data_IF_102542716495
#
_entry.id   IF_102542716495
#
_cell.length_a   1.000
_cell.length_b   1.000
_cell.length_c   1.000
_cell.angle_alpha   90.00
_cell.angle_beta   90.00
_cell.angle_gamma   90.00
#
_symmetry.space_group_name_H-M   'P 1'
#
loop_
_entity.id
_entity.type
_entity.pdbx_description
1 polymer ?
#
# COMPACT_ATOMS: atom_id res chain seq x y z
N UNK A 1 24.65 -44.11 -30.94
CA UNK A 1 25.98 -43.32 -30.05
C UNK A 1 24.84 -42.00 -28.93
N UNK A 2 24.09 -43.09 -28.43
CA UNK A 2 23.53 -42.22 -27.21
C UNK A 2 24.25 -41.84 -26.00
N UNK A 3 25.11 -40.46 -25.98
CA UNK A 3 25.61 -39.49 -24.92
C UNK A 3 24.57 -39.70 -23.40
N UNK A 4 25.86 -39.96 -22.46
CA UNK A 4 25.20 -40.42 -21.22
C UNK A 4 24.90 -39.48 -20.43
N UNK A 5 23.37 -38.82 -20.07
CA UNK A 5 22.82 -37.56 -19.28
C UNK A 5 23.09 -38.11 -17.58
N UNK A 6 24.21 -38.52 -16.89
CA UNK A 6 24.25 -38.93 -15.25
C UNK A 6 25.52 -38.14 -15.03
N UNK A 7 25.92 -36.52 -15.00
CA UNK A 7 26.51 -36.17 -13.83
C UNK A 7 25.31 -35.11 -13.34
N UNK A 8 25.70 -35.04 -12.04
CA UNK A 8 24.42 -34.32 -11.28
C UNK A 8 25.76 -33.26 -10.63
N UNK A 9 25.42 -31.64 -10.85
CA UNK A 9 26.18 -31.45 -9.80
C UNK A 9 26.37 -31.47 -8.34
N UNK A 10 27.41 -31.96 -7.63
CA UNK A 10 27.19 -31.35 -6.64
C UNK A 10 27.08 -30.82 -5.66
N UNK A 11 25.96 -30.93 -4.93
CA UNK A 11 25.74 -29.61 -4.08
C UNK A 11 26.96 -29.18 -3.34
N UNK A 12 27.06 -28.09 -3.88
CA UNK A 12 28.00 -26.82 -2.51
C UNK A 12 27.69 -27.19 -1.36
N UNK A 13 28.61 -27.63 -0.54
CA UNK A 13 28.56 -27.32 0.60
C UNK A 13 28.20 -26.27 1.53
N UNK A 14 27.18 -25.38 1.64
CA UNK A 14 27.14 -24.44 2.72
C UNK A 14 27.58 -24.47 3.95
N UNK A 15 28.55 -24.02 4.34
CA UNK A 15 28.69 -23.83 5.50
C UNK A 15 28.82 -22.42 6.48
N UNK A 16 28.21 -22.18 7.35
CA UNK A 16 28.00 -20.77 8.04
C UNK A 16 29.09 -20.66 9.71
N UNK A 17 30.22 -20.26 8.92
CA UNK A 17 30.82 -20.10 10.48
C UNK A 17 31.46 -18.66 10.52
N UNK A 18 30.84 -17.57 11.85
CA UNK A 18 31.35 -16.66 12.34
C UNK A 18 30.42 -15.84 11.26
N UNK A 19 29.48 -16.09 10.96
CA UNK A 19 28.52 -15.18 10.37
C UNK A 19 28.74 -14.57 8.53
N UNK A 20 29.64 -15.86 8.19
CA UNK A 20 30.17 -15.09 6.66
C UNK A 20 30.05 -16.48 5.99
N UNK A 21 28.99 -16.27 4.88
CA UNK A 21 28.97 -17.23 4.07
C UNK A 21 29.87 -17.59 2.43
N UNK A 22 30.95 -18.52 2.75
CA UNK A 22 32.06 -18.83 2.01
C UNK A 22 31.13 -19.36 0.82
N UNK A 23 31.35 -18.98 -0.44
CA UNK A 23 30.97 -20.00 -1.44
C UNK A 23 32.12 -20.00 -2.29
N UNK A 24 32.42 -21.23 -2.70
CA UNK A 24 33.51 -21.51 -3.14
C UNK A 24 34.61 -20.72 -3.99
N UNK A 25 35.57 -20.52 -3.55
CA UNK A 25 37.38 -20.00 -4.81
C UNK A 25 37.24 -19.09 -5.23
N UNK A 26 36.29 -18.31 -5.06
CA UNK A 26 35.89 -16.31 -5.33
C UNK A 26 35.60 -15.26 -4.52
N UNK A 27 35.81 -15.05 -3.01
CA UNK A 27 35.41 -14.21 -3.20
C UNK A 27 34.62 -14.38 -1.44
N UNK A 28 35.52 -13.68 -0.58
CA UNK A 28 34.48 -13.75 0.63
C UNK A 28 33.46 -12.52 0.53
N UNK A 29 32.13 -12.49 0.76
CA UNK A 29 31.29 -11.62 0.84
C UNK A 29 30.54 -11.01 2.45
N UNK A 30 31.37 -10.15 2.89
CA UNK A 30 31.51 -9.73 3.75
C UNK A 30 29.14 -9.36 4.12
N UNK A 31 28.66 -10.11 5.01
CA UNK A 31 27.32 -9.61 5.07
C UNK A 31 27.34 -8.46 6.19
N UNK A 32 26.96 -7.11 5.95
CA UNK A 32 26.60 -6.09 6.72
C UNK A 32 25.63 -5.90 7.08
N UNK A 33 25.66 -6.59 8.38
CA UNK A 33 23.85 -6.42 9.07
C UNK A 33 23.86 -5.07 9.26
N UNK A 34 22.63 -4.61 8.37
CA UNK A 34 22.00 -3.17 8.94
C UNK A 34 21.46 -2.54 7.25
N UNK A 35 21.69 -3.00 6.42
CA UNK A 35 20.95 -2.60 5.01
C UNK A 35 19.98 -3.32 5.12
N UNK A 36 18.63 -3.22 5.50
CA UNK A 36 17.51 -3.75 5.44
C UNK A 36 16.97 -2.44 4.45
N UNK A 37 16.78 -3.30 2.82
CA UNK A 37 16.03 -2.88 2.09
C UNK A 37 14.61 -2.15 2.86
N UNK A 38 13.82 -1.43 3.00
CA UNK A 38 12.86 -1.03 3.19
C UNK A 38 11.59 -2.23 2.91
N UNK A 39 11.53 -3.19 3.64
CA UNK A 39 10.37 -4.20 3.73
C UNK A 39 9.52 -3.85 2.91
N UNK A 40 9.33 -4.36 1.36
CA UNK A 40 8.63 -3.81 0.16
C UNK A 40 7.42 -3.14 0.27
N UNK A 41 7.04 -3.82 1.24
CA UNK A 41 5.17 -3.52 1.57
C UNK A 41 5.65 -2.14 2.44
N UNK A 42 6.54 -1.99 3.42
CA UNK A 42 6.31 -0.40 3.73
C UNK A 42 6.57 0.32 3.03
N UNK A 43 7.57 0.31 2.05
CA UNK A 43 7.15 1.38 1.04
C UNK A 43 6.19 1.71 -0.25
N UNK A 44 5.45 0.21 -0.06
CA UNK A 44 4.01 0.31 -0.86
C UNK A 44 2.89 1.48 -0.09
N UNK A 45 3.08 1.01 0.95
CA UNK A 45 2.37 1.53 2.10
C UNK A 45 2.63 3.19 2.17
N UNK A 46 3.69 3.75 1.94
CA UNK A 46 4.41 4.98 2.02
C UNK A 46 3.55 5.81 0.67
N UNK A 47 3.82 4.80 -0.05
CA UNK A 47 2.83 5.87 -1.63
C UNK A 47 1.19 5.69 -1.13
N UNK A 48 0.75 4.68 -0.68
CA UNK A 48 -0.92 4.34 -0.04
C UNK A 48 -1.31 5.66 0.51
N UNK A 49 0.04 5.64 1.14
CA UNK A 49 -0.24 7.61 2.23
C UNK A 49 -0.28 8.32 1.56
N UNK A 50 0.91 8.61 0.37
CA UNK A 50 0.95 9.99 -0.32
C UNK A 50 -0.17 10.22 -0.93
N UNK A 51 -0.41 9.14 -2.27
CA UNK A 51 -1.59 8.85 -2.98
C UNK A 51 -3.10 9.42 -2.85
N UNK A 52 -3.35 9.00 -1.00
CA UNK A 52 -4.85 9.44 -0.20
C UNK A 52 -4.64 10.65 -0.06
N UNK A 53 -3.35 10.89 0.23
CA UNK A 53 -3.17 12.77 0.80
C UNK A 53 -3.16 13.97 -0.15
N UNK A 54 -2.64 12.94 -1.59
CA UNK A 54 -2.59 14.15 -2.33
C UNK A 54 -4.13 14.33 -3.12
N UNK A 55 -4.43 13.40 -3.00
CA UNK A 55 -6.19 13.60 -3.62
C UNK A 55 -6.93 14.53 -2.47
N UNK A 56 -6.74 14.08 -1.61
CA UNK A 56 -7.72 14.71 -0.53
C UNK A 56 -7.16 16.53 -0.45
N UNK A 57 -5.68 16.37 -0.90
CA UNK A 57 -5.33 17.93 -0.74
C UNK A 57 -6.05 18.80 -2.08
N UNK A 58 -5.80 18.01 -2.94
CA UNK A 58 -6.40 18.90 -4.56
C UNK A 58 -7.89 18.75 -3.84
N UNK A 59 -8.81 18.16 -3.60
CA UNK A 59 -10.47 17.98 -3.78
C UNK A 59 -10.25 18.66 -2.36
N UNK A 60 -9.59 18.98 -1.21
CA UNK A 60 -9.74 20.49 -0.07
C UNK A 60 -10.17 21.66 -0.51
N UNK A 61 -9.61 21.86 -2.06
CA UNK A 61 -9.62 23.18 -2.78
C UNK A 61 -11.58 23.21 -3.12
N UNK A 62 -11.76 22.19 -3.54
CA UNK A 62 -13.43 22.06 -4.67
C UNK A 62 -14.30 22.62 -3.59
N UNK A 63 -15.20 23.02 -3.75
CA UNK A 63 -16.93 23.47 -3.50
C UNK A 63 -17.69 22.21 -3.14
N UNK A 64 -18.98 22.42 -2.17
CA UNK A 64 -19.18 21.32 -1.48
C UNK A 64 -20.36 20.20 -2.88
N UNK A 65 -20.36 21.38 -4.16
CA UNK A 65 -21.32 21.29 -4.98
C UNK A 65 -20.33 20.28 -6.26
N UNK A 66 -18.60 20.73 -6.29
CA UNK A 66 -18.14 19.57 -7.00
C UNK A 66 -17.94 18.34 -6.07
N UNK A 67 -17.59 18.47 -4.62
CA UNK A 67 -17.55 17.31 -4.07
C UNK A 67 -18.81 16.00 -4.44
N UNK A 68 -20.19 17.02 -4.91
CA UNK A 68 -20.79 15.91 -5.20
C UNK A 68 -20.63 15.12 -7.32
N UNK A 69 -19.83 15.78 -7.59
CA UNK A 69 -19.31 15.37 -9.00
C UNK A 69 -19.48 13.79 -9.07
N UNK A 70 -19.46 13.10 -9.78
CA UNK A 70 -19.57 11.43 -10.35
C UNK A 70 -19.63 11.60 -11.87
N UNK A 71 -19.10 10.18 -12.15
CA UNK A 71 -18.83 9.48 -13.38
C UNK A 71 -19.26 8.26 -13.88
N UNK A 72 -19.68 7.93 -14.70
CA UNK A 72 -20.89 6.81 -15.01
C UNK A 72 -19.37 5.48 -15.12
N UNK A 73 -19.83 4.49 -13.94
CA UNK A 73 -19.00 3.27 -13.65
C UNK A 73 -17.70 3.23 -12.58
N UNK A 74 -18.36 4.84 -11.93
CA UNK A 74 -17.41 5.07 -10.74
C UNK A 74 -18.12 4.50 -9.31
N UNK A 75 -17.30 4.39 -8.26
CA UNK A 75 -17.94 4.02 -7.05
C UNK A 75 -19.65 5.15 -6.75
N UNK A 76 -19.42 6.31 -7.35
CA UNK A 76 -20.63 7.58 -6.47
C UNK A 76 -19.74 9.03 -6.55
N UNK A 77 -20.15 9.72 -5.94
CA UNK A 77 -19.80 10.99 -5.83
C UNK A 77 -17.92 10.89 -5.45
N UNK A 78 -17.75 11.93 -5.10
CA UNK A 78 -16.17 12.30 -4.90
C UNK A 78 -15.90 12.24 -3.03
N UNK A 79 -17.10 12.79 -3.09
CA UNK A 79 -17.46 13.13 -1.50
C UNK A 79 -17.68 11.08 -0.83
N UNK A 80 -18.54 10.52 -1.57
CA UNK A 80 -18.68 9.21 -1.28
C UNK A 80 -17.69 8.34 -1.21
N UNK A 81 -16.68 8.75 -2.29
CA UNK A 81 -15.54 7.59 -2.40
C UNK A 81 -14.85 8.07 -1.27
N UNK A 82 -14.65 9.08 -0.86
CA UNK A 82 -13.77 9.10 0.21
C UNK A 82 -13.99 9.05 1.41
N UNK A 83 -15.46 8.72 1.69
CA UNK A 83 -15.70 8.36 2.58
C UNK A 83 -15.73 6.90 2.69
N UNK A 84 -16.03 5.95 1.95
CA UNK A 84 -16.04 4.72 1.38
C UNK A 84 -14.08 4.23 1.63
N UNK A 85 -13.61 5.43 1.20
CA UNK A 85 -11.76 4.83 1.26
C UNK A 85 -11.25 4.76 2.80
N UNK A 86 -11.58 5.90 3.26
CA UNK A 86 -10.94 6.46 4.58
C UNK A 86 -11.85 5.51 5.60
N UNK A 87 -12.92 4.43 5.48
CA UNK A 87 -13.90 4.00 6.60
C UNK A 87 -13.11 2.88 6.51
N UNK A 88 -12.95 2.32 4.85
CA UNK A 88 -12.45 0.77 4.79
C UNK A 88 -11.62 0.63 5.02
N UNK A 89 -10.14 1.47 5.45
CA UNK A 89 -8.76 1.76 5.56
C UNK A 89 -9.18 1.26 7.08
N UNK A 90 -9.90 2.38 7.74
CA UNK A 90 -9.81 1.86 9.35
C UNK A 90 -10.34 0.76 10.05
N UNK A 91 -10.92 0.03 8.70
CA UNK A 91 -12.00 -1.48 9.08
C UNK A 91 -10.80 -2.59 8.60
N UNK A 92 -9.52 -2.10 7.76
CA UNK A 92 -8.50 -3.12 7.43
C UNK A 92 -7.66 -3.00 9.27
N UNK A 93 -7.23 -2.42 9.61
CA UNK A 93 -6.80 -2.23 10.63
C UNK A 93 -7.57 -2.82 11.59
N UNK A 94 -8.50 -2.37 11.99
CA UNK A 94 -10.17 -3.29 12.78
C UNK A 94 -9.75 -4.66 13.07
N UNK A 95 -9.69 -5.37 11.42
CA UNK A 95 -9.55 -6.79 11.10
C UNK A 95 -8.07 -7.11 11.72
N UNK A 96 -7.12 -6.20 11.71
CA UNK A 96 -5.70 -7.35 11.90
C UNK A 96 -5.54 -6.74 13.46
N UNK A 97 -5.60 -5.60 14.13
CA UNK A 97 -5.80 -5.29 15.46
C UNK A 97 -6.46 -5.54 16.51
N UNK A 98 -7.88 -5.73 15.91
CA UNK A 98 -9.09 -6.14 17.06
C UNK A 98 -9.60 -4.13 17.42
N UNK A 99 -8.45 -3.23 17.05
CA UNK A 99 -8.91 -1.96 17.46
C UNK A 99 -10.11 -1.37 16.65
N UNK A 100 -10.92 -0.94 17.61
CA UNK A 100 -12.40 -0.39 16.93
C UNK A 100 -12.17 1.21 16.07
N UNK A 101 -12.87 0.78 15.07
CA UNK A 101 -12.71 1.82 14.13
C UNK A 101 -13.14 3.76 14.27
N UNK A 102 -12.23 4.61 14.58
CA UNK A 102 -12.23 5.97 14.74
C UNK A 102 -13.37 6.49 13.72
N UNK A 103 -14.08 6.08 12.77
CA UNK A 103 -14.72 6.43 12.07
C UNK A 103 -15.29 5.38 11.11
N UNK A 104 -16.10 5.82 10.38
CA UNK A 104 -16.90 3.83 9.47
C UNK A 104 -17.92 4.80 8.37
N UNK A 105 -17.44 4.16 7.22
CA UNK A 105 -17.75 4.61 5.65
C UNK A 105 -19.52 5.49 5.72
N UNK A 106 -20.27 4.70 6.83
CA UNK A 106 -21.53 5.02 6.95
C UNK A 106 -22.05 6.35 7.91
N UNK A 107 -20.49 6.95 8.16
CA UNK A 107 -20.89 8.17 9.30
C UNK A 107 -21.33 8.99 7.97
N UNK A 108 -21.87 10.75 8.70
CA UNK A 108 -22.10 11.77 8.13
C UNK A 108 -20.62 12.16 6.91
N UNK A 109 -20.40 12.69 6.03
CA UNK A 109 -19.24 13.63 5.83
C UNK A 109 -18.91 14.61 6.67
N UNK A 110 -17.74 14.18 7.01
CA UNK A 110 -17.22 14.93 8.21
C UNK A 110 -16.41 16.88 7.35
N UNK A 111 -16.76 16.03 5.82
CA UNK A 111 -15.78 17.34 5.50
C UNK A 111 -14.40 16.81 5.20
N UNK A 112 -13.49 17.53 3.55
CA UNK A 112 -12.31 16.62 3.57
C UNK A 112 -11.18 17.26 4.46
N UNK A 113 -11.13 18.14 5.09
CA UNK A 113 -10.54 18.16 6.40
C UNK A 113 -10.25 17.33 6.79
N UNK A 114 -11.35 16.99 7.63
CA UNK A 114 -11.37 15.76 8.99
C UNK A 114 -11.16 14.41 8.00
N UNK A 115 -11.54 14.29 7.07
CA UNK A 115 -10.84 12.99 6.34
C UNK A 115 -9.98 12.36 6.26
N UNK A 116 -8.76 13.91 6.13
CA UNK A 116 -7.34 14.12 5.77
C UNK A 116 -6.64 13.39 6.79
N UNK A 117 -7.30 14.01 8.13
CA UNK A 117 -6.62 13.62 9.20
C UNK A 117 -7.24 12.08 9.59
N UNK A 118 -8.04 11.70 9.41
CA UNK A 118 -8.37 10.04 9.44
C UNK A 118 -7.84 9.23 8.60
N UNK A 119 -7.52 9.60 7.39
CA UNK A 119 -6.69 8.82 6.26
C UNK A 119 -5.51 9.32 7.15
N UNK A 120 -4.33 10.40 6.90
CA UNK A 120 -3.30 10.12 7.78
C UNK A 120 -2.79 9.44 8.70
N UNK A 121 -3.56 10.05 9.77
CA UNK A 121 -3.92 8.63 10.96
C UNK A 121 -3.69 7.02 10.79
N UNK A 122 -4.71 6.87 9.70
CA UNK A 122 -5.08 5.52 9.37
C UNK A 122 -3.66 5.07 8.73
N UNK A 123 -3.19 5.75 7.84
CA UNK A 123 -2.30 5.23 6.35
C UNK A 123 -1.16 5.12 7.15
N UNK A 124 -0.46 6.37 8.17
CA UNK A 124 0.42 5.89 9.22
C UNK A 124 0.48 4.74 10.34
N UNK A 125 -0.60 4.06 10.72
CA UNK A 125 -1.16 3.31 11.18
C UNK A 125 -0.66 1.72 10.39
N UNK A 126 -1.17 2.11 8.75
CA UNK A 126 -0.88 0.98 8.12
C UNK A 126 0.57 0.65 7.86
N UNK A 127 1.72 1.76 7.61
CA UNK A 127 2.88 1.61 7.26
C UNK A 127 3.85 0.87 9.06
N UNK A 128 2.59 1.25 9.85
CA UNK A 128 3.58 0.49 11.31
C UNK A 128 3.24 -0.80 11.31
N UNK A 129 1.63 -1.54 10.99
CA UNK A 129 1.30 -2.58 10.68
C UNK A 129 2.05 -3.52 9.73
N UNK A 130 2.40 -2.68 8.44
CA UNK A 130 3.11 -3.75 7.34
C UNK A 130 4.65 -3.92 8.20
N UNK A 131 5.59 -3.90 9.02
CA UNK A 131 6.55 -3.78 9.39
C UNK A 131 6.44 -5.22 10.75
N UNK A 132 5.44 -4.72 11.58
CA UNK A 132 4.90 -5.63 12.17
C UNK A 132 4.71 -7.02 12.21
N UNK A 133 3.26 -7.10 11.26
CA UNK A 133 2.48 -7.95 11.15
C UNK A 133 3.17 -9.53 10.36
N UNK A 134 3.63 -10.31 10.44
CA UNK A 134 3.84 -11.84 9.53
C UNK A 134 2.66 -12.02 8.49
N UNK A 135 2.81 -11.51 7.64
CA UNK A 135 1.70 -12.21 6.32
C UNK A 135 0.78 -13.74 6.83
N UNK A 136 1.66 -14.39 6.97
CA UNK A 136 0.77 -15.82 7.32
C UNK A 136 0.06 -16.32 8.63
N UNK A 137 0.27 -15.16 9.31
CA UNK A 137 -0.68 -14.72 10.78
C UNK A 137 -2.16 -15.29 10.19
N UNK A 138 -2.75 -16.12 10.80
CA UNK A 138 -4.44 -16.42 10.54
C UNK A 138 -5.29 -15.15 11.76
N UNK A 139 -6.26 -14.80 11.13
CA UNK A 139 -6.95 -14.12 11.78
C UNK A 139 -8.45 -14.19 11.77
N UNK A 140 -9.10 -14.12 12.76
CA UNK A 140 -11.27 -14.73 12.13
C UNK A 140 -11.83 -13.76 11.49
N UNK A 141 -12.73 -13.54 10.94
CA UNK A 141 -13.24 -12.56 10.60
C UNK A 141 -14.53 -13.34 9.68
N UNK A 142 -16.19 -12.37 10.59
CA UNK A 142 -17.39 -12.53 9.53
C UNK A 142 -17.84 -12.08 8.17
N UNK A 143 -17.96 -12.96 7.75
CA UNK A 143 -18.54 -12.43 6.27
C UNK A 143 -19.91 -12.72 6.57
N UNK A 144 -20.58 -12.65 5.13
CA UNK A 144 -22.26 -13.07 4.99
C UNK A 144 -22.75 -14.09 5.03
N UNK A 145 -21.87 -15.22 4.72
CA UNK A 145 -21.82 -16.44 4.47
C UNK A 145 -21.68 -17.28 5.97
N UNK A 146 -20.59 -16.72 6.85
CA UNK A 146 -20.14 -17.34 8.06
C UNK A 146 -19.10 -16.74 8.81
N UNK A 147 -18.07 -17.41 9.74
CA UNK A 147 -16.90 -17.34 10.25
C UNK A 147 -16.33 -17.99 9.42
N UNK A 148 -14.77 -17.18 9.13
CA UNK A 148 -13.78 -17.75 8.23
C UNK A 148 -12.59 -17.31 8.45
N UNK A 149 -11.68 -18.40 8.52
CA UNK A 149 -10.56 -17.58 8.64
C UNK A 149 -10.06 -17.52 7.76
N UNK A 150 -8.37 -16.29 7.65
CA UNK A 150 -7.76 -15.62 6.78
C UNK A 150 -6.46 -15.32 7.10
N UNK A 151 -5.58 -15.02 6.01
CA UNK A 151 -4.51 -14.49 6.52
C UNK A 151 -4.21 -13.06 6.22
N UNK A 152 -3.41 -12.86 7.78
CA UNK A 152 -3.04 -11.14 7.95
C UNK A 152 -2.59 -10.20 6.39
N UNK A 153 -1.91 -11.00 5.43
CA UNK A 153 -1.58 -10.78 4.02
C UNK A 153 -2.19 -10.28 3.20
N UNK A 154 -3.80 -11.04 3.51
CA UNK A 154 -4.64 -11.10 2.56
C UNK A 154 -5.54 -9.59 2.47
N UNK A 155 -5.44 -9.02 3.76
CA UNK A 155 -5.86 -7.73 4.89
C UNK A 155 -4.83 -6.85 4.00
N UNK A 156 -3.27 -6.85 4.46
CA UNK A 156 -2.03 -6.09 3.78
C UNK A 156 -3.03 -5.78 2.29
N UNK A 157 -2.98 -6.51 1.62
CA UNK A 157 -2.85 -6.55 -0.20
C UNK A 157 -3.97 -6.03 -0.17
N UNK A 158 -5.59 -6.41 0.09
CA UNK A 158 -6.68 -5.89 0.12
C UNK A 158 -6.60 -4.51 0.31
N UNK A 159 -5.98 -3.58 1.15
CA UNK A 159 -6.23 -2.56 1.87
C UNK A 159 -5.36 -1.59 0.67
N UNK A 160 -4.19 -1.79 0.51
CA UNK A 160 -3.58 -1.13 -0.92
C UNK A 160 -4.54 -1.51 -2.21
N UNK A 161 -4.97 -2.97 -2.69
CA UNK A 161 -5.63 -2.82 -3.71
C UNK A 161 -6.74 -1.86 -3.91
N UNK A 162 -7.47 -2.12 -2.78
CA UNK A 162 -8.69 -1.25 -2.55
C UNK A 162 -8.67 0.38 -2.62
N UNK A 163 -7.96 0.71 -1.88
CA UNK A 163 -7.45 2.39 -1.88
C UNK A 163 -6.84 2.39 -3.14
N UNK A 164 -6.02 1.90 -4.40
CA UNK A 164 -6.07 2.14 -5.50
C UNK A 164 -7.11 2.07 -6.59
N UNK A 165 -7.80 0.88 -6.44
CA UNK A 165 -8.94 0.83 -7.28
C UNK A 165 -9.88 2.74 -7.03
N UNK A 166 -10.15 2.34 -6.20
CA UNK A 166 -11.39 3.81 -5.69
C UNK A 166 -10.84 4.96 -5.77
N UNK A 167 -8.80 5.52 -5.86
CA UNK A 167 -8.48 6.51 -5.80
C UNK A 167 -8.31 6.54 -7.74
N UNK A 168 -8.73 5.80 -8.65
CA UNK A 168 -9.00 5.54 -9.95
C UNK A 168 -10.40 6.13 -10.19
N UNK A 169 -11.07 5.61 -9.52
CA UNK A 169 -12.38 6.04 -9.59
C UNK A 169 -12.79 7.59 -9.37
N UNK A 170 -12.02 8.34 -8.12
CA UNK A 170 -11.86 9.78 -8.01
C UNK A 170 -11.54 10.60 -8.92
N UNK A 171 -9.73 10.28 -9.46
CA UNK A 171 -9.17 10.83 -10.80
C UNK A 171 -10.23 10.63 -11.75
N UNK A 172 -11.13 9.54 -12.45
CA UNK A 172 -11.87 9.43 -13.46
C UNK A 172 -13.17 10.43 -13.32
N UNK A 173 -13.29 10.89 -12.12
CA UNK A 173 -14.71 12.01 -11.77
C UNK A 173 -13.73 12.98 -12.31
N UNK A 174 -12.75 13.64 -11.39
CA UNK A 174 -11.67 14.86 -11.73
C UNK A 174 -11.87 15.09 -12.90
N UNK A 175 -10.66 13.94 -13.74
CA UNK A 175 -10.57 13.96 -14.83
C UNK A 175 -11.54 14.36 -16.29
N UNK A 176 -13.04 13.59 -15.57
CA UNK A 176 -13.66 13.76 -16.67
C UNK A 176 -14.52 15.32 -16.66
N UNK A 177 -14.53 15.93 -15.39
CA UNK A 177 -15.00 17.64 -15.00
C UNK A 177 -13.71 17.98 -15.35
N UNK A 178 -13.05 17.94 -16.08
CA UNK A 178 -11.72 18.84 -16.47
C UNK A 178 -10.81 19.65 -15.37
N UNK A 179 -11.00 18.77 -13.89
CA UNK A 179 -10.33 18.92 -12.89
C UNK A 179 -8.87 18.30 -13.00
N UNK A 180 -7.73 19.12 -12.53
CA UNK A 180 -6.59 18.87 -12.53
C UNK A 180 -6.34 17.82 -10.95
N UNK A 181 -5.83 16.91 -11.47
CA UNK A 181 -4.99 16.37 -10.00
C UNK A 181 -3.87 15.79 -10.13
N UNK A 182 -3.17 16.37 -11.02
CA UNK A 182 -1.86 15.62 -11.15
C UNK A 182 -1.16 13.96 -11.49
N UNK A 183 -0.33 13.57 -11.82
CA UNK A 183 -0.12 12.40 -12.01
C UNK A 183 0.28 11.07 -10.47
N UNK A 184 -0.51 9.66 -10.75
CA UNK A 184 -0.91 9.10 -9.64
C UNK A 184 0.15 8.26 -9.45
N UNK A 185 0.78 7.84 -10.19
CA UNK A 185 1.64 6.96 -10.58
C UNK A 185 2.96 6.58 -8.92
N UNK A 186 3.41 5.88 -8.80
CA UNK A 186 4.97 5.76 -8.13
C UNK A 186 5.92 6.34 -9.02
N UNK A 187 6.12 6.72 -10.07
CA UNK A 187 7.39 7.68 -10.39
C UNK A 187 6.85 8.95 -10.38
N UNK A 188 5.42 9.55 -9.62
CA UNK A 188 5.23 10.64 -9.56
C UNK A 188 5.54 11.05 -7.93
N UNK A 189 4.90 9.75 -7.17
CA UNK A 189 5.91 9.36 -5.57
C UNK A 189 6.81 9.68 -5.67
N UNK A 190 7.68 9.18 -6.61
CA UNK A 190 9.14 8.87 -6.52
C UNK A 190 9.93 10.76 -6.35
N UNK A 191 9.60 11.16 -7.87
CA UNK A 191 9.57 12.27 -7.67
C UNK A 191 9.46 13.16 -6.18
N UNK A 192 8.42 12.96 -6.28
CA UNK A 192 7.59 14.31 -5.29
C UNK A 192 8.61 13.86 -3.68
N UNK A 193 9.26 12.73 -3.29
CA UNK A 193 9.85 12.36 -2.41
C UNK A 193 11.03 12.67 -2.63
N UNK A 194 11.27 12.86 -3.82
CA UNK A 194 13.00 13.22 -4.16
C UNK A 194 14.07 11.68 -4.10
N UNK A 195 13.10 10.74 -4.42
CA UNK A 195 13.70 9.44 -4.56
C UNK A 195 14.64 9.37 -6.44
N UNK A 196 14.00 9.95 -7.22
CA UNK A 196 14.36 10.13 -8.11
C UNK A 196 15.31 11.75 -8.71
N UNK A 197 16.42 11.18 -8.07
CA UNK A 197 17.15 12.50 -8.59
C UNK A 197 18.11 12.47 -9.66
N UNK A 198 17.73 13.51 -11.01
CA UNK A 198 19.04 13.35 -12.20
C UNK A 198 20.44 13.19 -11.76
N UNK A 199 20.81 12.63 -12.55
CA UNK A 199 22.08 12.34 -12.55
C UNK A 199 23.27 14.00 -13.63
N UNK A 200 23.80 14.76 -12.83
CA UNK A 200 24.11 15.98 -13.26
C UNK A 200 24.60 15.82 -14.80
N UNK A 201 24.49 16.59 -15.81
CA UNK A 201 25.24 16.90 -16.88
C UNK A 201 27.19 16.65 -16.43
N UNK A 202 27.59 15.39 -16.78
CA UNK A 202 29.15 15.24 -16.67
C UNK A 202 29.95 16.01 -17.81
#
# INVERSE_FOLDING_TARGET
>A
MLGDLCQRPVAAQVQIEDGLLVVGKQGSISLVEGERSPPCLEAVFRYHRWANLHLLDVCGALTDEQLQLTAAGTYGTIGATFMHLVGAEQRYIWRLTGAEPRFKEKDGFPGVAALRELAAGSADRMIELAQEINPDDEIEATFSDGRHRLRSGVVLVQALHHGNDHRTHICTVLGSHGISYGDMDVWAYGDAVGAIVPLGAG
#
